data_IF_959858208340
#
_entry.id   IF_959858208340
#
_cell.length_a   1.000
_cell.length_b   1.000
_cell.length_c   1.000
_cell.angle_alpha   90.00
_cell.angle_beta   90.00
_cell.angle_gamma   90.00
#
_symmetry.space_group_name_H-M   'P 1'
#
loop_
_entity.id
_entity.type
_entity.pdbx_description
1 polymer ?
#
# COMPACT_ATOMS: atom_id res chain seq x y z
N UNK A 1 13.96 1.70 1.80
CA UNK A 1 12.93 1.94 2.98
C UNK A 1 12.49 3.71 3.32
N UNK A 2 11.25 3.95 3.18
CA UNK A 2 10.88 5.27 3.19
C UNK A 2 11.62 5.97 4.90
N UNK A 3 12.39 7.04 4.85
CA UNK A 3 12.64 7.43 5.87
C UNK A 3 11.63 8.35 6.23
N UNK A 4 10.96 8.41 7.52
CA UNK A 4 9.88 9.49 7.86
C UNK A 4 10.74 9.72 9.60
N UNK A 5 9.75 9.87 10.62
CA UNK A 5 9.64 10.20 11.70
C UNK A 5 8.28 10.50 12.49
N UNK A 6 8.04 10.68 13.81
CA UNK A 6 7.02 10.50 14.64
C UNK A 6 6.44 9.67 14.20
N UNK A 7 6.77 7.76 14.36
CA UNK A 7 5.57 6.49 13.42
C UNK A 7 4.27 6.63 14.86
N UNK A 8 3.13 7.10 14.76
CA UNK A 8 2.35 6.57 15.26
C UNK A 8 1.08 5.88 14.21
N UNK A 9 1.06 4.59 15.12
CA UNK A 9 0.54 3.59 14.47
C UNK A 9 -0.79 4.12 15.25
N UNK A 10 -1.73 4.33 13.76
CA UNK A 10 -3.06 4.51 13.77
C UNK A 10 -4.41 2.89 13.92
N UNK A 11 -4.00 1.53 12.95
CA UNK A 11 -4.61 0.57 12.98
C UNK A 11 -3.98 -0.61 12.74
N UNK A 12 -4.03 -1.82 13.05
CA UNK A 12 -3.56 -2.52 12.22
C UNK A 12 -4.58 -3.97 11.50
N UNK A 13 -4.88 -4.28 10.36
CA UNK A 13 -5.57 -4.86 10.29
C UNK A 13 -4.88 -5.86 8.85
N UNK A 14 -6.41 -7.23 9.07
CA UNK A 14 -5.59 -8.17 8.68
C UNK A 14 -6.78 -8.71 7.26
N UNK A 15 -6.00 -8.96 6.21
CA UNK A 15 -6.40 -9.11 5.09
C UNK A 15 -6.26 -10.92 4.66
N UNK A 16 -7.91 -11.60 4.93
CA UNK A 16 -8.35 -12.69 5.05
C UNK A 16 -8.48 -13.29 4.03
N UNK A 17 -9.59 -12.30 3.39
CA UNK A 17 -10.95 -12.54 2.63
C UNK A 17 -10.89 -11.29 1.55
N UNK A 18 -11.50 -11.92 0.11
CA UNK A 18 -11.46 -10.56 -0.61
C UNK A 18 -12.59 -9.79 0.08
N UNK A 19 -13.38 -9.47 1.00
CA UNK A 19 -13.99 -8.60 1.35
C UNK A 19 -13.33 -7.57 1.75
N UNK A 20 -11.81 -7.63 2.85
CA UNK A 20 -11.44 -7.03 3.71
C UNK A 20 -10.43 -6.05 2.96
N UNK A 21 -10.50 -6.49 1.69
CA UNK A 21 -10.02 -5.10 0.65
C UNK A 21 -10.79 -4.15 0.22
N UNK A 22 -11.85 -4.25 0.51
CA UNK A 22 -12.38 -2.95 0.62
C UNK A 22 -12.74 -2.55 1.49
N UNK A 23 -12.84 -3.87 3.33
CA UNK A 23 -12.85 -2.84 4.70
C UNK A 23 -11.03 -1.91 4.54
N UNK A 24 -10.12 -2.87 4.70
CA UNK A 24 -9.25 -1.96 5.01
C UNK A 24 -9.29 -0.56 4.27
N UNK A 25 -9.27 -0.53 2.67
CA UNK A 25 -9.57 0.21 1.96
C UNK A 25 -10.07 1.87 2.72
N UNK A 26 -11.40 1.39 3.01
CA UNK A 26 -12.45 1.94 3.65
C UNK A 26 -11.44 3.13 4.93
N UNK A 27 -10.76 2.20 5.97
CA UNK A 27 -10.38 2.19 6.87
C UNK A 27 -8.94 3.20 6.83
N UNK A 28 -8.50 2.83 5.35
CA UNK A 28 -7.24 3.96 4.80
C UNK A 28 -7.80 5.60 4.83
N UNK A 29 -9.10 5.66 3.79
CA UNK A 29 -10.00 6.77 4.06
C UNK A 29 -9.96 7.53 5.04
N UNK A 30 -10.99 6.96 5.94
CA UNK A 30 -11.39 7.49 7.02
C UNK A 30 -10.10 8.11 7.85
N UNK A 31 -8.89 7.26 7.96
CA UNK A 31 -7.99 7.86 8.70
C UNK A 31 -7.59 9.03 8.23
N UNK A 32 -7.23 8.83 6.89
CA UNK A 32 -6.64 10.09 5.86
C UNK A 32 -7.85 11.20 6.13
N UNK A 33 -9.27 10.96 5.87
CA UNK A 33 -9.95 12.37 6.23
C UNK A 33 -10.02 12.84 7.37
N UNK A 34 -9.82 11.78 9.09
CA UNK A 34 -9.66 12.36 10.49
C UNK A 34 -8.55 12.95 10.38
N UNK A 35 -7.64 13.33 9.26
CA UNK A 35 -6.27 13.75 9.66
C UNK A 35 -6.36 15.15 8.82
N UNK A 36 -7.73 15.49 7.80
CA UNK A 36 -6.99 16.76 7.15
C UNK A 36 -7.26 16.51 5.98
N UNK A 37 -6.61 15.64 6.01
CA UNK A 37 -6.17 15.13 3.88
C UNK A 37 -7.91 15.36 3.15
N UNK A 38 -7.20 15.79 1.82
CA UNK A 38 -8.49 16.32 0.99
C UNK A 38 -8.92 15.15 0.41
N UNK A 39 -9.84 15.15 -0.20
CA UNK A 39 -10.23 14.00 -1.15
C UNK A 39 -9.60 13.52 -2.30
N UNK A 40 -8.91 14.51 -3.05
CA UNK A 40 -8.03 13.66 -3.99
C UNK A 40 -7.02 12.76 -3.39
N UNK A 41 -6.31 13.22 -2.48
CA UNK A 41 -5.55 12.72 -1.69
C UNK A 41 -5.62 11.72 -0.98
N UNK A 42 -6.99 11.87 -1.04
CA UNK A 42 -7.85 10.22 -0.01
C UNK A 42 -8.02 9.56 -1.17
N UNK A 43 -8.15 9.66 -2.29
CA UNK A 43 -8.31 8.56 -3.26
C UNK A 43 -7.63 8.50 -3.82
N UNK A 44 -6.13 8.85 -3.85
CA UNK A 44 -4.77 8.55 -4.66
C UNK A 44 -4.02 7.52 -3.35
N UNK A 45 -4.58 7.86 -2.33
CA UNK A 45 -4.08 6.57 -1.35
C UNK A 45 -4.86 5.48 -1.09
N UNK A 46 -6.00 5.90 -1.25
CA UNK A 46 -6.95 4.60 -1.21
C UNK A 46 -7.04 3.93 -2.31
N UNK A 47 -6.62 4.70 -3.49
CA UNK A 47 -6.82 3.31 -5.08
C UNK A 47 -5.38 2.57 -4.74
N UNK A 48 -4.16 3.11 -4.65
CA UNK A 48 -3.27 2.39 -4.46
C UNK A 48 -2.83 1.25 -3.43
N UNK A 49 -3.44 1.86 -2.19
CA UNK A 49 -3.63 0.46 -1.43
C UNK A 49 -4.15 -0.39 -2.08
N UNK A 50 -5.67 -0.39 -2.57
CA UNK A 50 -6.65 -0.83 -3.09
C UNK A 50 -5.84 -2.03 -4.04
N UNK A 51 -4.78 -1.51 -5.04
CA UNK A 51 -3.73 -2.19 -6.24
C UNK A 51 -2.73 -3.41 -5.08
N UNK A 52 -2.32 -2.71 -3.95
CA UNK A 52 -1.66 -3.80 -3.43
C UNK A 52 -2.31 -4.23 -2.54
N UNK A 53 -3.45 -4.39 -2.00
CA UNK A 53 -3.97 -5.49 -1.43
C UNK A 53 -4.47 -6.59 -2.16
N UNK A 54 -4.74 -6.10 -3.53
CA UNK A 54 -5.44 -7.29 -4.05
C UNK A 54 -4.42 -8.10 -4.51
N UNK A 55 -3.15 -7.49 -4.62
CA UNK A 55 -1.90 -8.43 -5.18
C UNK A 55 -1.50 -9.11 -4.10
N UNK A 56 -1.56 -8.77 -3.26
CA UNK A 56 -1.27 -9.87 -1.55
C UNK A 56 -2.41 -10.59 -1.91
N UNK A 57 -3.60 -10.81 -1.75
CA UNK A 57 -4.77 -11.58 -2.16
C UNK A 57 -4.25 -12.29 -2.84
N UNK A 58 -4.29 -11.94 -4.36
CA UNK A 58 -3.92 -13.13 -5.41
C UNK A 58 -2.73 -13.71 -5.47
N UNK A 59 -1.66 -12.98 -5.04
CA UNK A 59 -0.58 -13.88 -4.84
C UNK A 59 0.00 -14.56 -3.40
N UNK A 60 -0.78 -13.88 -2.81
CA UNK A 60 0.02 -14.59 -1.52
C UNK A 60 -1.33 -15.08 -0.70
N UNK A 61 -2.45 -14.89 -1.10
CA UNK A 61 -3.38 -15.34 0.19
C UNK A 61 -3.76 -14.54 1.04
N UNK A 62 -3.33 -13.06 1.33
CA UNK A 62 -3.29 -12.46 2.40
C UNK A 62 -2.22 -12.08 3.20
N UNK A 63 -2.40 -11.05 4.04
CA UNK A 63 -1.24 -10.15 4.89
C UNK A 63 -1.97 -9.41 5.78
N UNK A 64 -0.82 -8.70 6.27
CA UNK A 64 -1.82 -7.48 7.15
C UNK A 64 -1.13 -5.72 6.22
N UNK A 65 -1.75 -5.18 6.88
CA UNK A 65 -1.70 -3.72 6.71
C UNK A 65 -1.95 -2.88 7.33
N UNK A 66 -0.89 -2.06 8.21
CA UNK A 66 -1.11 -1.30 9.39
C UNK A 66 -0.76 0.47 8.73
N UNK A 67 -1.89 1.04 9.04
CA UNK A 67 -1.89 2.37 8.75
C UNK A 67 -1.28 3.29 10.24
N UNK A 68 -0.20 3.77 9.72
CA UNK A 68 0.51 5.15 10.97
C UNK A 68 0.35 6.85 10.15
N UNK A 69 0.20 7.41 11.23
CA UNK A 69 0.48 8.65 10.61
C UNK A 69 2.07 9.06 11.32
N UNK A 70 2.85 9.59 10.20
CA UNK A 70 3.91 10.09 9.92
C UNK A 70 4.76 11.35 9.92
N UNK A 71 5.99 12.07 9.91
CA UNK A 71 6.24 12.99 9.69
C UNK A 71 7.61 12.67 8.57
N UNK A 72 7.17 12.99 7.20
CA UNK A 72 7.62 13.05 5.92
C UNK A 72 8.50 14.24 5.49
N UNK A 73 9.89 13.99 6.19
CA UNK A 73 10.67 15.56 5.54
C UNK A 73 10.19 16.63 6.26
N UNK A 74 9.30 16.34 7.72
CA UNK A 74 8.80 17.78 8.64
C UNK A 74 7.40 17.39 8.20
N UNK A 75 6.27 16.96 6.98
CA UNK A 75 5.11 17.26 6.81
C UNK A 75 4.39 16.08 7.27
N UNK A 76 3.05 15.75 7.53
CA UNK A 76 2.08 15.20 8.54
C UNK A 76 2.09 14.23 7.18
N UNK A 77 2.18 12.95 7.12
CA UNK A 77 1.45 12.02 6.39
C UNK A 77 1.09 10.65 6.56
N UNK A 78 0.72 10.11 5.68
CA UNK A 78 -0.23 8.42 6.35
C UNK A 78 0.58 7.68 5.32
N UNK A 79 1.18 6.95 6.07
CA UNK A 79 1.80 6.23 5.80
C UNK A 79 0.73 4.58 6.04
N UNK A 80 0.66 3.90 4.55
CA UNK A 80 0.70 2.59 4.83
C UNK A 80 1.27 1.42 4.46
N UNK A 81 1.96 0.59 5.59
CA UNK A 81 2.72 -0.72 5.01
C UNK A 81 1.63 -2.22 5.20
N UNK A 82 1.85 -2.61 4.12
CA UNK A 82 1.44 -3.82 3.95
C UNK A 82 2.53 -4.93 3.25
N UNK A 83 2.13 -5.68 4.66
CA UNK A 83 3.11 -6.94 4.18
C UNK A 83 2.31 -8.41 4.23
N UNK A 84 3.07 -9.37 3.12
CA UNK A 84 2.60 -10.33 3.34
C UNK A 84 3.72 -11.79 3.33
N UNK A 85 3.45 -12.72 3.60
CA UNK A 85 4.46 -13.87 3.59
C UNK A 85 4.50 -14.55 2.10
N UNK A 86 4.14 -14.33 1.88
CA UNK A 86 3.57 -15.05 -0.09
C UNK A 86 5.22 -15.77 -0.66
N UNK A 87 4.83 -16.02 -1.99
CA UNK A 87 6.19 -16.07 -2.34
C UNK A 87 7.00 -15.05 -3.29
N UNK A 88 6.80 -13.84 -2.72
CA UNK A 88 7.98 -12.69 -3.18
C UNK A 88 7.79 -12.54 -4.54
N UNK A 89 8.46 -11.99 -5.15
CA UNK A 89 8.24 -11.18 -6.27
C UNK A 89 10.17 -11.35 -6.96
N UNK A 90 10.43 -12.13 -7.94
CA UNK A 90 11.69 -12.70 -8.27
C UNK A 90 12.17 -11.44 -9.16
N UNK A 91 11.66 -10.86 -10.25
CA UNK A 91 12.46 -9.79 -10.80
C UNK A 91 11.16 -8.23 -10.58
N UNK A 92 11.81 -7.20 -9.65
CA UNK A 92 10.85 -6.89 -9.25
C UNK A 92 11.09 -5.30 -10.19
N UNK A 93 12.14 -5.63 -11.07
CA UNK A 93 12.35 -4.31 -12.12
C UNK A 93 11.15 -4.53 -13.22
N UNK A 94 11.05 -5.90 -13.61
CA UNK A 94 10.21 -6.74 -14.44
C UNK A 94 8.81 -5.91 -13.91
N UNK A 95 8.52 -6.22 -12.80
CA UNK A 95 7.30 -6.37 -11.93
C UNK A 95 6.44 -4.58 -11.74
N UNK A 96 7.57 -3.84 -11.67
CA UNK A 96 7.53 -2.24 -11.74
C UNK A 96 7.53 -1.43 -12.95
N UNK A 97 7.68 -2.56 -14.40
CA UNK A 97 7.39 -1.99 -15.37
C UNK A 97 5.85 -1.66 -16.13
N UNK A 98 5.67 -0.27 -16.38
CA UNK A 98 4.43 -0.14 -17.15
C UNK A 98 3.56 -1.34 -17.85
N UNK A 99 2.69 -1.87 -18.00
CA UNK A 99 2.39 -3.14 -19.00
C UNK A 99 2.29 -4.47 -18.50
N UNK A 100 3.66 -4.42 -17.90
CA UNK A 100 3.69 -5.70 -17.19
C UNK A 100 2.79 -6.17 -16.11
N UNK A 101 1.71 -6.45 -16.32
CA UNK A 101 0.23 -6.90 -15.91
C UNK A 101 -0.45 -8.32 -15.66
N UNK A 102 -0.84 -8.51 -14.77
CA UNK A 102 -1.31 -9.92 -14.64
C UNK A 102 -3.10 -9.84 -15.41
N UNK A 103 -4.01 -10.40 -15.84
CA UNK A 103 -4.99 -10.18 -16.35
C UNK A 103 -6.21 -9.88 -15.34
N UNK A 104 -5.62 -9.86 -14.17
CA UNK A 104 -6.38 -9.63 -12.83
C UNK A 104 -6.06 -8.08 -12.16
N UNK A 105 -5.34 -7.35 -12.91
CA UNK A 105 -4.82 -6.20 -12.43
C UNK A 105 -5.81 -4.92 -12.80
N UNK A 106 -6.36 -4.43 -12.22
CA UNK A 106 -7.36 -3.56 -12.77
C UNK A 106 -6.75 -2.03 -13.26
N UNK A 107 -6.01 -2.42 -13.66
CA UNK A 107 -4.91 -1.06 -14.32
C UNK A 107 -3.53 -1.40 -14.05
N UNK A 108 -2.97 -0.55 -13.06
CA UNK A 108 -1.58 -0.33 -13.30
C UNK A 108 -0.75 -1.33 -12.50
N UNK A 109 -1.08 -1.79 -11.53
CA UNK A 109 -0.66 -2.79 -10.88
C UNK A 109 0.37 -1.71 -9.95
N UNK A 110 1.36 -2.51 -9.31
CA UNK A 110 2.90 -1.77 -8.57
C UNK A 110 3.06 -0.60 -9.32
N UNK A 111 3.26 -0.46 -10.68
CA UNK A 111 3.85 0.86 -11.24
C UNK A 111 2.34 2.09 -11.12
N UNK A 112 1.22 1.68 -10.92
CA UNK A 112 0.30 2.40 -10.93
C UNK A 112 0.27 3.31 -9.61
N UNK A 113 0.33 2.05 -8.84
CA UNK A 113 0.00 2.59 -6.91
C UNK A 113 1.59 3.66 -7.11
N UNK A 114 2.35 3.37 -7.40
CA UNK A 114 3.77 4.57 -6.99
C UNK A 114 3.40 5.47 -7.80
N UNK A 115 3.10 5.55 -8.72
CA UNK A 115 2.31 7.03 -9.27
C UNK A 115 1.19 7.80 -8.31
N UNK A 116 0.80 7.46 -7.25
CA UNK A 116 -0.53 7.67 -6.84
C UNK A 116 0.28 8.40 -5.59
N UNK A 117 1.27 7.69 -5.27
CA UNK A 117 1.63 8.07 -4.01
C UNK A 117 2.89 9.05 -3.97
N UNK A 118 2.81 10.03 -2.54
CA UNK A 118 4.63 10.99 -2.58
C UNK A 118 5.89 10.10 -2.54
N UNK A 119 5.25 8.94 -1.58
CA UNK A 119 6.71 8.28 -1.57
C UNK A 119 6.60 6.67 -1.64
N UNK A 120 7.25 5.65 -2.18
CA UNK A 120 6.84 4.35 -2.68
C UNK A 120 8.14 3.53 -2.19
N UNK A 121 7.96 2.42 -1.51
CA UNK A 121 8.89 1.51 -1.56
C UNK A 121 8.50 0.18 -1.61
N UNK A 122 9.20 -1.13 -1.91
CA UNK A 122 8.93 -2.17 -1.82
C UNK A 122 9.79 -3.17 -1.55
N UNK A 123 10.00 -4.00 -0.60
CA UNK A 123 10.77 -4.96 -0.66
C UNK A 123 10.58 -6.13 -0.90
N UNK A 124 11.28 -7.20 -1.27
CA UNK A 124 10.72 -8.37 -1.67
C UNK A 124 11.87 -9.41 -1.84
N UNK A 125 11.29 -10.56 -1.49
CA UNK A 125 13.09 -12.01 -1.35
C UNK A 125 11.85 -13.19 -1.80
N UNK A 126 11.95 -13.88 -2.82
CA UNK A 126 11.82 -14.99 -3.57
C UNK A 126 11.81 -15.78 -2.03
N UNK A 127 10.57 -16.71 -1.81
CA UNK A 127 10.11 -17.51 -0.99
C UNK A 127 9.81 -17.14 0.41
N UNK A 128 10.28 -15.58 0.82
CA UNK A 128 10.24 -15.04 2.30
C UNK A 128 9.10 -13.99 2.06
N UNK A 129 8.18 -13.58 0.86
CA UNK A 129 7.15 -12.35 0.88
C UNK A 129 7.42 -11.17 0.53
N UNK A 130 6.78 -10.31 0.54
CA UNK A 130 6.40 -8.45 0.19
C UNK A 130 6.05 -7.87 1.23
N UNK A 131 7.10 -6.59 1.27
CA UNK A 131 6.78 -5.81 2.11
C UNK A 131 6.42 -3.88 1.42
N UNK A 132 5.25 -3.46 0.96
CA UNK A 132 5.05 -2.18 0.41
C UNK A 132 4.66 -1.31 1.32
N UNK A 133 5.36 -0.32 1.04
CA UNK A 133 5.22 1.27 2.15
C UNK A 133 4.32 2.12 1.04
N UNK A 134 3.63 2.62 1.31
CA UNK A 134 2.74 3.80 0.61
C UNK A 134 2.54 4.86 1.61
N UNK A 135 3.31 6.23 1.41
CA UNK A 135 2.78 7.40 1.75
C UNK A 135 2.47 8.80 0.78
N UNK A 136 1.66 9.33 1.56
CA UNK A 136 1.20 10.59 1.07
C UNK A 136 0.45 11.79 2.30
N UNK A 137 1.38 12.66 1.56
CA UNK A 137 1.26 14.28 2.76
C UNK A 137 -0.40 14.09 2.96
N UNK A 138 -0.57 14.08 4.24
CA UNK A 138 -1.75 15.09 4.29
C UNK A 138 -2.46 16.36 3.65
#
# INVERSE_FOLDING_TARGET
>A
MIAFTDDEVLERLQLETEYDIVRIRQTVRLHGKAHGMGLVNQTRITTAASEILRNMYVYAGGGEAVIALVKWGGAPSLLVTCRDGGPGIEDLSLAMTDGYSTARSMGSGLPGAKRLVDAFDIESTPGAGTTVQLLKRI
#
